data_IF_611849714132
#
_entry.id   IF_611849714132
#
_cell.length_a   1.000
_cell.length_b   1.000
_cell.length_c   1.000
_cell.angle_alpha   90.00
_cell.angle_beta   90.00
_cell.angle_gamma   90.00
#
_symmetry.space_group_name_H-M   'P 1'
#
loop_
_entity.id
_entity.type
_entity.pdbx_description
1 polymer ?
#
# COMPACT_ATOMS: atom_id res chain seq x y z
N UNK A 1 -10.39 -29.03 -6.37
CA UNK A 1 -11.01 -28.05 -6.20
C UNK A 1 -9.86 -26.89 -6.23
N UNK A 2 -10.36 -25.82 -7.58
CA UNK A 2 -9.49 -25.12 -7.96
C UNK A 2 -9.54 -24.23 -6.80
N UNK A 3 -8.34 -23.74 -7.03
CA UNK A 3 -7.69 -22.86 -5.55
C UNK A 3 -8.42 -21.61 -5.90
N UNK A 4 -9.35 -20.82 -4.72
CA UNK A 4 -9.30 -19.09 -4.79
C UNK A 4 -8.56 -18.56 -6.18
N UNK A 5 -7.48 -18.38 -5.61
CA UNK A 5 -6.15 -18.18 -6.66
C UNK A 5 -6.14 -18.22 -8.31
N UNK A 6 -6.74 -19.68 -8.40
CA UNK A 6 -6.30 -20.01 -9.74
C UNK A 6 -7.27 -19.24 -10.35
N UNK A 7 -9.15 -19.26 -9.68
CA UNK A 7 -9.98 -18.57 -10.07
C UNK A 7 -9.49 -16.82 -10.23
N UNK A 8 -8.93 -16.18 -9.21
CA UNK A 8 -8.66 -14.96 -9.20
C UNK A 8 -7.48 -14.64 -10.49
N UNK A 9 -6.79 -15.81 -11.18
CA UNK A 9 -5.53 -15.65 -11.84
C UNK A 9 -6.11 -15.25 -12.95
N UNK A 10 -7.36 -15.48 -13.64
CA UNK A 10 -7.65 -15.15 -14.74
C UNK A 10 -8.55 -14.13 -14.77
N UNK A 11 -8.74 -13.36 -14.09
CA UNK A 11 -9.61 -12.34 -13.51
C UNK A 11 -8.26 -10.87 -14.46
N UNK A 12 -8.45 -10.60 -14.60
CA UNK A 12 -7.10 -9.57 -15.48
C UNK A 12 -7.78 -8.10 -15.62
N UNK A 13 -8.99 -7.98 -15.11
CA UNK A 13 -9.60 -6.68 -15.07
C UNK A 13 -10.10 -6.11 -14.39
N UNK A 14 -10.39 -5.03 -13.67
CA UNK A 14 -11.15 -4.86 -12.89
C UNK A 14 -13.17 -5.17 -12.86
N UNK A 15 -13.15 -4.75 -14.31
CA UNK A 15 -14.60 -4.87 -14.55
C UNK A 15 -15.04 -6.41 -14.73
N UNK A 16 -13.73 -7.72 -14.78
CA UNK A 16 -14.04 -8.92 -15.02
C UNK A 16 -14.04 -9.37 -13.22
N UNK A 17 -13.22 -8.57 -12.45
CA UNK A 17 -13.45 -9.12 -10.93
C UNK A 17 -14.37 -9.08 -10.69
N UNK A 18 -14.95 -7.38 -10.59
CA UNK A 18 -16.60 -6.90 -10.26
C UNK A 18 -17.42 -7.96 -10.61
N UNK A 19 -17.76 -8.07 -12.13
CA UNK A 19 -18.83 -8.96 -12.39
C UNK A 19 -18.99 -10.05 -11.77
N UNK A 20 -17.54 -11.10 -11.48
CA UNK A 20 -17.27 -12.21 -10.66
C UNK A 20 -17.30 -12.52 -9.25
N UNK A 21 -17.06 -10.95 -8.35
CA UNK A 21 -17.19 -10.95 -7.22
C UNK A 21 -18.98 -10.49 -7.15
N UNK A 22 -19.67 -10.14 -8.00
CA UNK A 22 -21.68 -9.92 -8.03
C UNK A 22 -22.02 -11.15 -7.83
N UNK A 23 -21.42 -12.23 -8.80
CA UNK A 23 -22.30 -13.37 -9.17
C UNK A 23 -22.00 -14.62 -8.39
N UNK A 24 -20.25 -14.40 -7.33
CA UNK A 24 -20.27 -15.54 -6.46
C UNK A 24 -20.55 -14.60 -4.90
N UNK A 25 -20.60 -13.70 -4.69
CA UNK A 25 -20.36 -12.95 -3.46
C UNK A 25 -21.19 -11.75 -3.37
N UNK A 26 -22.73 -11.84 -3.65
CA UNK A 26 -23.35 -11.11 -3.72
C UNK A 26 -23.72 -9.86 -2.34
N UNK A 27 -23.58 -10.15 -1.52
CA UNK A 27 -23.10 -9.61 -0.11
C UNK A 27 -21.68 -9.50 0.30
N UNK A 28 -21.56 -9.03 1.53
CA UNK A 28 -20.09 -8.82 2.10
C UNK A 28 -19.94 -10.17 2.65
N UNK A 29 -18.84 -10.94 2.02
CA UNK A 29 -18.52 -12.01 2.64
C UNK A 29 -17.00 -12.10 3.98
N UNK A 30 -16.99 -11.30 5.14
CA UNK A 30 -15.50 -11.35 5.66
C UNK A 30 -14.90 -12.63 5.67
N UNK A 31 -15.23 -13.45 6.03
CA UNK A 31 -14.12 -14.86 5.67
C UNK A 31 -13.64 -14.94 3.89
N UNK A 32 -13.98 -14.63 3.43
CA UNK A 32 -13.75 -14.29 2.02
C UNK A 32 -12.43 -13.37 2.18
N UNK A 33 -12.78 -12.69 2.58
CA UNK A 33 -11.77 -11.59 2.41
C UNK A 33 -10.40 -12.13 3.49
N UNK A 34 -10.97 -12.65 4.85
CA UNK A 34 -9.78 -13.04 5.34
C UNK A 34 -9.17 -14.16 4.50
N UNK A 35 -9.50 -15.26 3.75
CA UNK A 35 -8.81 -15.71 3.09
C UNK A 35 -7.70 -15.43 2.39
N UNK A 36 -8.26 -14.08 1.83
CA UNK A 36 -7.53 -14.06 0.54
C UNK A 36 -6.38 -12.72 1.83
N UNK A 37 -6.99 -12.24 2.55
CA UNK A 37 -5.71 -11.74 3.39
C UNK A 37 -4.52 -12.99 3.96
N UNK A 38 -4.98 -14.10 4.70
CA UNK A 38 -4.33 -14.97 4.88
C UNK A 38 -3.05 -15.26 3.85
N UNK A 39 -4.05 -15.59 2.51
CA UNK A 39 -3.26 -16.13 1.16
C UNK A 39 -2.36 -15.25 0.78
N UNK A 40 -2.56 -13.72 1.21
CA UNK A 40 -1.71 -12.68 0.83
C UNK A 40 -0.18 -12.45 1.87
N UNK A 41 -0.66 -12.64 2.99
CA UNK A 41 0.76 -13.04 3.70
C UNK A 41 1.56 -14.80 3.77
N UNK A 42 0.72 -16.00 3.38
CA UNK A 42 1.51 -17.29 2.98
C UNK A 42 2.32 -16.93 2.27
N UNK A 43 2.34 -16.11 0.91
CA UNK A 43 2.66 -15.37 -0.26
C UNK A 43 4.24 -14.69 0.04
N UNK A 44 5.03 -15.02 1.00
CA UNK A 44 5.62 -13.74 1.58
C UNK A 44 6.85 -13.56 0.63
N UNK A 45 7.28 -12.65 0.41
CA UNK A 45 8.72 -11.70 -0.67
C UNK A 45 8.03 -12.46 -2.11
N UNK A 46 8.19 -13.90 -2.32
CA UNK A 46 8.35 -14.56 -3.69
C UNK A 46 8.01 -14.28 -4.86
N UNK A 47 6.42 -14.03 -4.52
CA UNK A 47 6.08 -13.44 -5.80
C UNK A 47 5.01 -12.01 -5.27
N UNK A 48 5.60 -11.35 -5.90
CA UNK A 48 4.96 -9.72 -5.67
C UNK A 48 3.74 -9.51 -6.52
N UNK A 49 3.60 -10.50 -7.77
CA UNK A 49 2.67 -10.27 -8.48
C UNK A 49 1.32 -11.00 -7.91
N UNK A 50 1.19 -12.22 -7.41
CA UNK A 50 0.12 -13.13 -6.53
C UNK A 50 -0.07 -12.02 -5.58
N UNK A 51 0.52 -11.40 -5.00
CA UNK A 51 0.42 -10.16 -3.49
C UNK A 51 -0.76 -9.35 -4.46
N UNK A 52 -0.07 -8.72 -5.51
CA UNK A 52 -0.79 -7.49 -6.33
C UNK A 52 -1.86 -7.74 -6.61
N UNK A 53 -2.33 -9.14 -7.42
CA UNK A 53 -3.44 -9.88 -7.75
C UNK A 53 -4.67 -9.80 -6.09
N UNK A 54 -4.11 -11.02 -5.58
CA UNK A 54 -5.11 -10.37 -4.55
C UNK A 54 -5.36 -8.91 -3.66
N UNK A 55 -4.25 -7.83 -3.67
CA UNK A 55 -4.77 -6.89 -2.78
C UNK A 55 -5.15 -6.00 -4.31
N UNK A 56 -5.68 -6.53 -5.13
CA UNK A 56 -6.78 -5.97 -6.43
C UNK A 56 -7.95 -6.47 -6.44
N UNK A 57 -8.46 -8.11 -5.84
CA UNK A 57 -9.89 -8.31 -5.68
C UNK A 57 -10.17 -7.98 -4.44
N UNK A 58 -9.39 -7.56 -3.43
CA UNK A 58 -9.66 -7.47 -1.93
C UNK A 58 -9.93 -5.94 -2.17
N UNK A 59 -9.09 -5.04 -2.51
CA UNK A 59 -9.88 -3.62 -3.12
C UNK A 59 -10.98 -3.35 -3.53
N UNK A 60 -11.52 -4.39 -5.10
CA UNK A 60 -12.52 -4.21 -5.50
C UNK A 60 -13.75 -4.88 -4.53
N UNK A 61 -13.76 -5.57 -4.20
CA UNK A 61 -14.70 -6.20 -3.24
C UNK A 61 -14.94 -5.55 -1.96
N UNK A 62 -14.13 -4.49 -1.65
CA UNK A 62 -14.24 -3.73 -0.44
C UNK A 62 -14.87 -2.46 -1.01
N UNK A 63 -14.57 -1.72 -2.41
CA UNK A 63 -15.34 -0.95 -3.39
C UNK A 63 -16.85 -1.67 -3.48
N UNK A 64 -16.87 -2.20 -3.59
CA UNK A 64 -18.46 -3.24 -3.69
C UNK A 64 -19.30 -3.11 -2.71
N UNK A 65 -18.87 -3.45 -1.76
CA UNK A 65 -19.22 -3.78 -0.30
C UNK A 65 -19.38 -2.44 0.55
N UNK A 66 -18.34 -1.00 0.29
CA UNK A 66 -18.59 -0.36 0.91
C UNK A 66 -17.73 -0.50 1.98
N UNK A 67 -16.79 -0.79 2.20
CA UNK A 67 -15.99 -0.99 3.73
C UNK A 67 -14.49 -0.15 2.65
N UNK A 68 -14.00 1.11 3.43
CA UNK A 68 -13.12 1.67 2.95
C UNK A 68 -11.87 1.22 3.99
N UNK A 69 -12.35 0.93 5.49
CA UNK A 69 -10.91 0.10 5.99
C UNK A 69 -10.53 -0.49 5.51
N UNK A 70 -10.74 -2.10 4.74
CA UNK A 70 -10.26 -2.83 3.93
C UNK A 70 -10.18 -1.99 2.66
N UNK A 71 -10.13 -1.37 2.05
CA UNK A 71 -9.53 -0.53 0.79
C UNK A 71 -8.38 0.04 1.01
N UNK A 72 -8.54 0.76 2.10
CA UNK A 72 -6.98 1.76 2.45
C UNK A 72 -6.21 0.59 2.43
N UNK A 73 -6.28 -0.54 3.57
CA UNK A 73 -5.26 -2.14 3.37
C UNK A 73 -5.20 -2.37 2.07
N UNK A 74 -5.76 -2.67 1.10
CA UNK A 74 -5.71 -3.32 -0.27
C UNK A 74 -5.01 -2.22 -0.60
N UNK A 75 -5.39 -1.25 -0.78
CA UNK A 75 -4.01 0.15 -1.60
C UNK A 75 -2.79 -0.17 -1.05
N UNK A 76 -2.83 -0.20 -0.01
CA UNK A 76 -1.57 0.13 1.00
C UNK A 76 -0.43 -0.65 0.15
N UNK A 77 -1.38 -2.27 0.20
CA UNK A 77 -0.55 -3.09 0.15
C UNK A 77 -0.35 -3.58 -1.85
N UNK A 78 -1.20 -3.39 -2.35
CA UNK A 78 -0.69 -2.92 -4.10
C UNK A 78 0.23 -2.05 -4.08
N UNK A 79 0.20 -0.80 -3.45
CA UNK A 79 1.31 0.18 -3.73
C UNK A 79 2.34 -0.33 -3.06
N UNK A 80 2.56 -1.07 -2.40
CA UNK A 80 4.38 -1.92 -2.08
C UNK A 80 4.75 -2.83 -2.64
N UNK A 81 3.61 -3.56 -3.77
CA UNK A 81 4.02 -4.49 -4.73
C UNK A 81 4.67 -3.63 -5.93
N UNK A 82 3.90 -2.08 -5.97
CA UNK A 82 4.15 -1.47 -7.22
C UNK A 82 5.44 -0.51 -7.23
N UNK A 83 5.78 -0.42 -5.76
CA UNK A 83 6.55 0.55 -5.63
C UNK A 83 8.10 0.89 -6.27
N UNK A 84 8.48 -0.43 -6.88
CA UNK A 84 9.62 -0.86 -7.68
C UNK A 84 9.63 -0.96 -9.44
N UNK A 85 8.22 -1.10 -9.64
CA UNK A 85 7.90 -1.30 -10.91
C UNK A 85 6.95 -0.31 -11.55
N UNK A 86 6.35 0.17 -11.06
CA UNK A 86 5.31 1.15 -11.60
C UNK A 86 5.40 2.38 -10.20
N UNK A 87 6.61 3.15 -9.62
CA UNK A 87 6.66 4.13 -8.35
C UNK A 87 5.17 5.21 -8.75
N UNK A 88 4.87 5.92 -9.97
CA UNK A 88 3.79 6.88 -9.92
C UNK A 88 2.40 6.03 -9.40
N UNK A 89 1.99 4.93 -10.30
CA UNK A 89 0.57 4.35 -9.72
C UNK A 89 0.80 4.24 -8.13
N UNK A 90 2.14 3.61 -7.77
CA UNK A 90 2.44 3.21 -6.52
C UNK A 90 2.07 4.48 -5.37
N UNK A 91 2.72 5.80 -5.86
CA UNK A 91 2.20 6.95 -4.79
C UNK A 91 1.28 7.63 -4.59
N UNK A 92 0.00 7.21 -6.08
CA UNK A 92 -1.34 7.59 -5.88
C UNK A 92 -2.30 6.59 -4.95
N UNK A 93 -1.66 5.16 -4.90
CA UNK A 93 -2.30 4.42 -4.46
C UNK A 93 -1.98 4.43 -2.65
N UNK A 94 -0.73 5.02 -2.21
CA UNK A 94 -0.30 5.33 -0.90
C UNK A 94 -1.35 6.44 -0.75
N UNK A 95 -1.43 7.80 -1.36
CA UNK A 95 -2.28 8.78 -1.13
C UNK A 95 -3.55 8.55 -1.01
N UNK A 96 -4.34 7.65 -1.81
CA UNK A 96 -6.08 7.37 -1.54
C UNK A 96 -5.80 6.60 -0.54
N UNK A 97 -5.17 5.67 0.26
CA UNK A 97 -5.16 5.04 1.43
C UNK A 97 -4.80 5.58 2.56
N UNK A 98 -3.91 7.10 2.72
CA UNK A 98 -3.71 7.47 3.93
C UNK A 98 -4.88 8.27 3.78
N UNK A 99 -5.59 9.42 2.60
CA UNK A 99 -6.48 10.02 2.74
C UNK A 99 -7.83 9.63 3.53
N UNK A 100 -7.95 7.88 3.40
CA UNK A 100 -9.24 7.04 4.03
C UNK A 100 -9.09 6.56 5.02
N UNK A 101 -7.35 6.53 5.60
CA UNK A 101 -7.28 6.34 6.72
C UNK A 101 -7.51 7.29 7.99
N UNK A 102 -7.22 9.11 7.25
CA UNK A 102 -7.41 10.29 7.84
C UNK A 102 -9.08 10.39 7.89
N UNK A 103 -9.83 10.13 7.21
CA UNK A 103 -11.73 10.19 7.00
C UNK A 103 -12.18 8.79 8.26
N UNK A 104 -10.97 7.78 8.13
CA UNK A 104 -11.75 6.82 9.08
C UNK A 104 -11.29 7.38 11.02
N UNK A 105 -10.18 8.16 11.00
CA UNK A 105 -9.62 8.73 12.59
C UNK A 105 -8.68 7.67 12.28
N UNK A 106 -8.11 6.94 11.67
CA UNK A 106 -7.13 5.74 11.95
C UNK A 106 -5.58 7.00 11.54
N UNK A 107 -5.29 7.26 12.31
CA UNK A 107 -4.23 8.19 11.73
C UNK A 107 -2.76 7.56 12.10
N UNK A 108 -2.50 6.38 12.37
CA UNK A 108 -1.44 5.54 12.64
C UNK A 108 -1.64 4.79 11.71
N UNK A 109 -2.39 4.29 11.22
CA UNK A 109 -2.54 3.09 9.90
C UNK A 109 -1.73 4.07 8.86
N UNK A 110 -2.33 5.85 9.26
CA UNK A 110 -2.10 6.75 7.68
C UNK A 110 -0.84 6.83 7.60
N UNK A 111 -0.15 7.13 8.68
CA UNK A 111 1.82 7.19 9.16
C UNK A 111 2.61 5.90 8.64
N UNK A 112 1.69 4.64 8.84
CA UNK A 112 2.15 3.46 8.78
C UNK A 112 2.80 3.11 7.12
N UNK A 113 1.34 4.08 6.51
CA UNK A 113 1.21 4.08 4.83
C UNK A 113 2.07 5.23 4.13
N UNK A 114 2.14 6.24 4.79
CA UNK A 114 2.96 7.37 4.63
C UNK A 114 4.35 7.11 4.83
N UNK A 115 5.12 6.19 5.22
CA UNK A 115 6.09 5.45 5.63
C UNK A 115 6.38 4.54 4.33
N UNK A 116 5.92 4.34 3.50
CA UNK A 116 5.69 3.52 2.01
C UNK A 116 5.79 4.93 1.02
N UNK A 117 5.12 5.60 1.16
CA UNK A 117 5.00 6.84 0.34
C UNK A 117 6.43 7.72 0.11
N UNK A 118 6.71 7.87 1.81
CA UNK A 118 7.97 8.12 1.49
C UNK A 118 9.27 7.71 0.74
N UNK A 119 9.61 6.41 0.96
CA UNK A 119 10.36 5.75 0.50
C UNK A 119 10.28 5.60 -1.41
N UNK A 120 8.50 5.78 -1.78
CA UNK A 120 8.27 6.04 -3.07
C UNK A 120 8.48 7.21 -4.03
N UNK A 121 8.46 8.25 -2.93
CA UNK A 121 8.96 9.54 -3.25
C UNK A 121 10.50 9.46 -3.45
N UNK A 122 11.07 9.37 -2.68
CA UNK A 122 12.14 8.84 -2.73
C UNK A 122 13.22 8.15 -4.11
N UNK A 123 12.59 7.25 -4.69
CA UNK A 123 12.32 6.56 -5.82
C UNK A 123 12.48 7.17 -7.22
N UNK A 124 11.32 8.05 -6.77
CA UNK A 124 10.78 8.88 -7.19
C UNK A 124 12.15 10.12 -8.18
N UNK A 125 13.24 10.09 -7.46
CA UNK A 125 13.91 11.66 -7.12
C UNK A 125 13.10 12.99 -6.42
N UNK A 126 12.10 12.61 -5.84
CA UNK A 126 11.28 14.05 -5.21
C UNK A 126 11.92 13.97 -3.48
N UNK A 127 13.54 14.34 -3.54
CA UNK A 127 13.88 13.93 -2.13
C UNK A 127 13.52 15.38 -0.99
N UNK A 128 12.77 16.30 -1.67
CA UNK A 128 12.77 17.19 -0.54
C UNK A 128 11.40 17.18 -0.12
N UNK A 129 10.49 16.70 -1.19
CA UNK A 129 8.73 16.30 -0.99
C UNK A 129 8.92 14.86 0.46
N UNK A 130 9.78 14.00 -0.06
CA UNK A 130 10.45 12.81 0.44
C UNK A 130 10.60 12.90 2.21
N UNK A 131 11.35 14.23 2.45
CA UNK A 131 12.24 14.35 3.32
C UNK A 131 11.27 15.57 3.96
N UNK A 132 10.81 16.55 3.79
CA UNK A 132 9.07 17.24 4.29
C UNK A 132 8.28 16.08 4.55
N UNK A 133 7.85 14.71 4.23
CA UNK A 133 6.87 14.06 4.28
C UNK A 133 7.02 13.20 5.27
N UNK A 134 8.47 12.58 5.32
CA UNK A 134 9.18 11.94 6.81
C UNK A 134 9.38 12.64 8.25
N UNK A 135 9.78 13.93 8.28
CA UNK A 135 9.40 14.61 9.44
C UNK A 135 8.27 14.88 9.96
N UNK A 136 7.24 14.90 9.41
CA UNK A 136 5.85 14.70 10.00
C UNK A 136 5.30 12.61 10.50
N UNK A 137 5.74 12.18 9.42
CA UNK A 137 5.69 10.39 10.02
C UNK A 137 6.33 10.66 10.82
N UNK A 138 7.95 10.59 11.34
CA UNK A 138 8.58 10.40 12.56
C UNK A 138 7.84 11.15 13.65
N UNK A 139 7.60 12.59 13.84
CA UNK A 139 6.64 13.20 15.24
C UNK A 139 5.44 12.28 15.02
N UNK A 140 4.90 11.95 14.27
CA UNK A 140 3.32 11.11 14.71
C UNK A 140 4.07 9.64 15.30
N UNK A 141 4.73 9.09 14.35
CA UNK A 141 4.97 7.62 15.05
C UNK A 141 5.55 7.71 16.45
N UNK A 142 6.18 8.59 16.59
CA UNK A 142 6.94 8.65 18.24
C UNK A 142 5.97 9.68 19.33
N UNK A 143 4.89 10.16 18.61
CA UNK A 143 4.09 10.52 19.57
C UNK A 143 2.79 8.95 20.02
N UNK A 144 2.69 8.03 18.94
CA UNK A 144 2.18 6.72 19.00
C UNK A 144 2.76 5.44 19.91
N UNK A 145 4.43 6.14 20.14
CA UNK A 145 4.66 4.86 20.52
C UNK A 145 5.20 3.96 19.58
N UNK A 146 5.18 4.23 18.38
CA UNK A 146 4.96 2.95 17.17
C UNK A 146 6.85 2.77 16.84
N UNK A 147 7.78 1.79 17.57
CA UNK A 147 9.46 1.79 17.48
C UNK A 147 9.79 1.34 16.22
N UNK A 148 8.56 0.70 15.58
CA UNK A 148 9.69 -0.29 14.38
C UNK A 148 9.20 0.94 13.09
N UNK A 149 7.77 1.92 12.89
CA UNK A 149 7.59 2.77 12.11
C UNK A 149 8.58 3.59 12.07
N UNK A 150 9.02 3.97 13.38
CA UNK A 150 9.98 5.09 13.89
C UNK A 150 11.92 4.84 13.75
N UNK A 151 11.91 3.35 13.09
CA UNK A 151 12.99 3.04 12.98
C UNK A 151 13.16 3.11 11.25
N UNK A 152 12.01 3.18 10.36
CA UNK A 152 11.68 2.89 9.09
C UNK A 152 11.97 3.84 8.54
N UNK A 153 11.25 4.48 9.00
CA UNK A 153 11.29 6.56 8.84
C UNK A 153 12.63 6.76 9.45
N UNK A 154 13.58 6.86 9.83
CA UNK A 154 14.91 7.12 10.14
C UNK A 154 15.80 6.69 9.17
N UNK A 155 15.17 5.35 8.52
CA UNK A 155 16.11 4.57 7.71
C UNK A 155 16.18 5.25 6.31
N UNK A 156 14.88 6.32 5.92
CA UNK A 156 14.29 6.27 4.71
C UNK A 156 14.83 8.07 5.04
N UNK A 157 14.99 8.64 6.08
CA UNK A 157 15.20 9.95 6.14
C UNK A 157 17.08 9.81 5.80
N UNK A 158 17.81 9.17 6.49
CA UNK A 158 19.30 8.36 5.83
C UNK A 158 19.37 8.59 4.62
N UNK A 159 18.70 7.68 3.90
CA UNK A 159 18.99 7.40 2.42
C UNK A 159 18.80 8.60 1.75
N UNK A 160 17.71 9.70 2.00
CA UNK A 160 17.09 10.85 1.45
C UNK A 160 18.51 11.76 1.89
N UNK A 161 18.58 11.85 2.63
CA UNK A 161 20.17 12.82 3.23
C UNK A 161 21.18 12.50 2.24
N UNK A 162 21.33 11.28 1.98
CA UNK A 162 22.61 10.51 1.43
C UNK A 162 22.45 11.27 -0.21
N UNK A 163 21.15 10.62 -0.51
CA UNK A 163 20.87 11.37 -2.08
C UNK A 163 20.89 12.53 -2.14
N UNK A 164 20.38 13.36 -1.53
CA UNK A 164 20.42 14.66 -1.06
C UNK A 164 21.38 15.19 -1.93
N UNK A 165 22.35 15.10 -1.00
CA UNK A 165 23.59 15.49 -1.19
C UNK A 165 24.16 15.44 -2.04
N UNK A 166 24.34 14.01 -2.91
CA UNK A 166 24.67 13.39 -3.79
C UNK A 166 23.97 14.46 -4.76
N UNK A 167 22.84 14.41 -4.79
CA UNK A 167 22.33 15.72 -5.82
C UNK A 167 22.76 16.87 -6.32
N UNK A 168 22.79 17.49 -5.02
CA UNK A 168 23.39 18.79 -4.73
C UNK A 168 24.73 18.44 -5.35
N UNK A 169 25.40 17.82 -5.34
CA UNK A 169 27.26 17.62 -5.54
C UNK A 169 27.36 18.10 -7.17
N UNK A 170 26.23 16.94 -8.14
CA UNK A 170 26.06 16.63 -8.81
C UNK A 170 25.86 18.15 -9.64
N UNK A 171 25.26 19.14 -9.31
CA UNK A 171 24.60 19.76 -9.53
C UNK A 171 25.72 21.32 -9.77
N UNK A 172 27.11 21.43 -9.32
CA UNK A 172 27.90 21.99 -8.85
C UNK A 172 28.83 22.07 -9.83
#
# INVERSE_FOLDING_TARGET
MESLFDVISVLDSPPARRNWLLENYPAVDYPFIQRLQEEAHRIESDDRRKARMIAQVVADAALLWGDPQTLAAALRMEAQSLRTVDPQTALHKYQEAIRIYNELGQHLLGAEAAVGLVATLRMLGRYDEALTTNQGVIHHLRAADEKLGVARALLNQGLITYFLGRFEEARG
#
